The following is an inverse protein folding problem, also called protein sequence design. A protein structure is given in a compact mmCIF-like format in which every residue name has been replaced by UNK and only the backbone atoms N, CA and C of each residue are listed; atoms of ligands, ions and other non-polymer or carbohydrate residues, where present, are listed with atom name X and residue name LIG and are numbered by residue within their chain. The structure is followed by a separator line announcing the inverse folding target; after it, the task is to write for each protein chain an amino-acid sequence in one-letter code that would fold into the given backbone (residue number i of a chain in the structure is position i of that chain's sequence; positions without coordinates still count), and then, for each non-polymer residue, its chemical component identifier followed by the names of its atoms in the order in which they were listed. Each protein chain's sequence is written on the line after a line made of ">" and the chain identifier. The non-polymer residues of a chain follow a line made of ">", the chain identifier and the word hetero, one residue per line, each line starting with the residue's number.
data_IF_512735039849
#
_entry.id   IF_512735039849
#
_cell.length_a   1.000
_cell.length_b   1.000
_cell.length_c   1.000
_cell.angle_alpha   90.00
_cell.angle_beta   90.00
_cell.angle_gamma   90.00
#
_symmetry.space_group_name_H-M   'P 1'
#
loop_
_entity.id
_entity.type
_entity.pdbx_description
1 polymer ?
#
# COMPACT_ATOMS: atom_id res chain seq x y z
N UNK A 1 -44.33 27.62 13.24
CA UNK A 1 -42.30 28.43 12.64
C UNK A 1 -41.73 27.38 13.15
N UNK A 2 -41.59 27.49 14.80
CA UNK A 2 -40.42 27.23 15.79
C UNK A 2 -40.39 25.98 15.30
N UNK A 3 -40.96 25.00 15.55
CA UNK A 3 -41.11 23.78 15.32
C UNK A 3 -40.40 22.69 14.04
N UNK A 4 -41.06 23.35 12.86
CA UNK A 4 -40.06 23.12 11.89
C UNK A 4 -39.16 23.33 11.09
N UNK A 5 -38.57 24.07 11.69
CA UNK A 5 -37.02 25.15 12.01
C UNK A 5 -36.33 23.82 12.46
N UNK A 6 -36.78 23.54 13.74
CA UNK A 6 -35.79 22.26 14.77
C UNK A 6 -36.16 20.83 13.63
N UNK A 7 -36.98 20.25 12.95
CA UNK A 7 -36.92 19.21 12.76
C UNK A 7 -36.39 19.69 11.28
N UNK A 8 -35.74 20.88 10.30
CA UNK A 8 -35.00 20.89 9.58
C UNK A 8 -33.75 21.02 10.08
N UNK A 9 -33.07 21.58 11.26
CA UNK A 9 -32.33 21.54 12.09
C UNK A 9 -31.91 19.95 12.21
N UNK A 10 -32.65 18.95 12.82
CA UNK A 10 -32.44 17.62 12.92
C UNK A 10 -32.10 17.35 11.68
N UNK A 11 -32.90 17.46 10.50
CA UNK A 11 -32.02 16.49 8.72
C UNK A 11 -31.14 17.19 8.90
N UNK A 12 -30.32 18.34 9.10
CA UNK A 12 -29.41 19.11 8.30
C UNK A 12 -28.00 17.97 9.23
N UNK A 13 -28.34 17.95 10.53
CA UNK A 13 -27.56 17.38 11.68
C UNK A 13 -27.39 15.61 11.39
N UNK A 14 -28.55 15.15 10.70
CA UNK A 14 -28.73 14.04 9.76
C UNK A 14 -28.15 13.62 8.72
N UNK A 15 -27.39 14.62 8.02
CA UNK A 15 -26.73 14.47 6.91
C UNK A 15 -24.96 14.88 7.14
N UNK A 16 -25.18 13.67 8.85
CA UNK A 16 -23.76 13.44 9.26
C UNK A 16 -23.28 12.60 7.76
N UNK A 17 -22.35 13.16 7.19
CA UNK A 17 -21.35 12.46 6.34
C UNK A 17 -21.39 10.98 6.52
N UNK A 18 -21.45 10.16 6.03
CA UNK A 18 -21.35 8.68 6.80
C UNK A 18 -20.16 8.84 7.60
N UNK A 19 -19.93 8.90 8.75
CA UNK A 19 -18.37 9.17 9.49
C UNK A 19 -17.80 7.97 8.32
N UNK A 20 -16.68 8.46 7.95
CA UNK A 20 -15.88 7.29 7.32
C UNK A 20 -15.34 6.29 8.65
N UNK A 21 -16.01 5.25 8.60
CA UNK A 21 -15.88 4.42 9.61
C UNK A 21 -14.38 3.93 9.49
N UNK A 22 -13.98 4.44 10.55
CA UNK A 22 -12.21 4.87 10.73
C UNK A 22 -11.75 4.00 9.67
N UNK A 23 -11.28 4.36 8.67
CA UNK A 23 -11.30 3.13 7.56
C UNK A 23 -10.28 2.58 7.91
N UNK A 24 -9.83 1.31 8.44
CA UNK A 24 -8.80 0.39 8.94
C UNK A 24 -8.07 0.43 7.84
N UNK A 25 -8.54 0.55 6.69
CA UNK A 25 -7.73 0.80 5.48
C UNK A 25 -8.51 1.40 4.14
N UNK A 26 -7.23 2.84 3.70
CA UNK A 26 -8.07 3.45 2.36
C UNK A 26 -6.84 2.66 1.05
N UNK A 27 -7.80 2.41 0.11
CA UNK A 27 -6.49 1.87 -1.08
C UNK A 27 -6.95 2.38 -2.43
N UNK A 28 -5.65 3.08 -2.77
CA UNK A 28 -6.31 4.48 -3.95
C UNK A 28 -5.46 3.93 -5.22
N UNK A 29 -6.12 3.85 -6.36
CA UNK A 29 -5.77 3.06 -7.72
C UNK A 29 -5.19 4.38 -8.40
N UNK A 30 -3.94 5.09 -8.50
CA UNK A 30 -3.43 5.59 -9.36
C UNK A 30 -3.64 6.14 -10.65
N UNK A 31 -4.12 6.94 -10.91
CA UNK A 31 -4.93 7.10 -12.71
C UNK A 31 -6.54 6.57 -12.99
N UNK A 32 -6.87 6.05 -12.11
CA UNK A 32 -8.26 6.05 -11.84
C UNK A 32 -9.10 6.91 -11.83
N UNK A 33 -10.38 7.34 -12.35
CA UNK A 33 -10.91 8.56 -12.00
C UNK A 33 -12.74 8.12 -11.08
N UNK A 34 -12.67 6.94 -11.28
CA UNK A 34 -13.77 6.63 -10.28
C UNK A 34 -13.50 5.02 -9.22
N UNK A 35 -14.56 4.96 -8.37
CA UNK A 35 -13.99 3.89 -7.64
C UNK A 35 -14.64 2.75 -8.06
N UNK A 36 -13.80 1.82 -7.68
CA UNK A 36 -14.70 0.52 -7.57
C UNK A 36 -14.44 -0.60 -6.64
N UNK A 37 -15.13 -1.66 -6.94
CA UNK A 37 -14.74 -3.23 -5.57
C UNK A 37 -14.21 -3.52 -7.05
N UNK A 38 -12.62 -4.20 -6.44
CA UNK A 38 -12.11 -5.58 -7.01
C UNK A 38 -13.00 -6.56 -7.36
N UNK A 39 -12.65 -7.13 -8.49
CA UNK A 39 -13.26 -8.67 -9.19
C UNK A 39 -14.07 -9.58 -8.07
N UNK A 40 -13.20 -9.67 -6.68
CA UNK A 40 -13.65 -10.85 -5.86
C UNK A 40 -14.34 -9.84 -4.82
N UNK A 41 -15.19 -8.55 -4.79
CA UNK A 41 -15.85 -7.55 -4.25
C UNK A 41 -15.17 -7.49 -2.77
N UNK A 42 -14.21 -7.85 -2.44
CA UNK A 42 -13.64 -7.99 -0.94
C UNK A 42 -12.40 -6.69 -0.78
N UNK A 43 -12.30 -5.48 -1.86
CA UNK A 43 -11.10 -4.33 -1.69
C UNK A 43 -11.94 -3.44 -2.17
N UNK A 44 -12.22 -2.21 -2.09
CA UNK A 44 -12.45 -1.11 -2.52
C UNK A 44 -11.36 -0.14 -2.86
N UNK A 45 -11.49 0.41 -3.83
CA UNK A 45 -10.44 0.90 -4.87
C UNK A 45 -10.69 2.44 -4.79
N UNK A 46 -10.53 3.44 -4.59
CA UNK A 46 -10.89 4.52 -4.57
C UNK A 46 -10.03 5.37 -5.80
N UNK A 47 -10.97 5.97 -6.80
CA UNK A 47 -9.69 6.74 -7.78
C UNK A 47 -9.22 7.75 -7.19
N UNK A 48 -7.84 8.05 -8.06
CA UNK A 48 -6.89 9.01 -7.20
C UNK A 48 -7.47 10.39 -7.48
N UNK A 49 -8.62 11.04 -7.78
CA UNK A 49 -9.05 12.45 -7.83
C UNK A 49 -9.44 12.89 -6.29
N UNK A 50 -8.81 14.21 -5.81
CA UNK A 50 -9.13 14.77 -4.85
C UNK A 50 -7.51 14.16 -3.91
N UNK A 51 -6.80 13.43 -4.21
CA UNK A 51 -5.10 13.54 -3.69
C UNK A 51 -4.62 14.18 -4.13
N UNK A 52 -4.04 13.52 -5.46
CA UNK A 52 -3.34 14.77 -6.11
C UNK A 52 -4.07 15.77 -7.40
N UNK A 53 -3.25 16.95 -7.67
CA UNK A 53 -3.77 17.75 -8.81
C UNK A 53 -2.87 17.70 -9.89
N UNK A 54 -1.67 17.17 -9.88
CA UNK A 54 -0.58 17.13 -10.91
C UNK A 54 -0.76 15.52 -11.73
N UNK A 55 0.49 15.24 -13.07
CA UNK A 55 0.63 14.52 -13.36
C UNK A 55 -0.75 13.60 -14.19
N UNK A 56 -0.20 12.57 -15.15
CA UNK A 56 -1.07 12.30 -16.26
C UNK A 56 -1.56 10.72 -15.81
N UNK A 57 -2.97 10.34 -16.07
CA UNK A 57 -3.28 9.14 -16.17
C UNK A 57 -2.50 8.41 -17.07
N UNK A 58 -2.94 6.96 -16.75
CA UNK A 58 -2.21 6.12 -18.21
C UNK A 58 -2.79 4.62 -17.85
N UNK A 59 -3.76 3.66 -18.67
CA UNK A 59 -4.35 2.70 -18.54
C UNK A 59 -5.15 2.19 -19.10
N UNK A 60 -5.93 1.30 -18.88
CA UNK A 60 -7.61 1.28 -19.63
C UNK A 60 -8.36 1.00 -18.09
N UNK A 61 -9.68 1.44 -18.11
CA UNK A 61 -10.61 1.26 -17.43
C UNK A 61 -10.90 0.38 -16.66
N UNK A 62 -9.99 -0.78 -16.72
CA UNK A 62 -10.20 -2.20 -16.45
C UNK A 62 -9.87 -2.51 -14.86
N UNK A 63 -11.08 -2.50 -13.99
CA UNK A 63 -11.02 -2.67 -12.52
C UNK A 63 -10.14 -3.48 -11.67
N UNK A 64 -8.86 -2.95 -12.03
CA UNK A 64 -7.64 -3.47 -11.28
C UNK A 64 -6.07 -2.16 -11.05
N UNK A 65 -5.56 -2.08 -10.17
CA UNK A 65 -4.53 -0.90 -10.07
C UNK A 65 -3.46 -1.20 -10.56
N UNK A 66 -2.95 -2.41 -11.30
CA UNK A 66 -1.65 -2.93 -12.03
C UNK A 66 -1.92 -2.35 -13.56
N UNK A 67 -3.14 -2.33 -13.88
CA UNK A 67 -4.06 -1.58 -15.21
C UNK A 67 -4.03 -0.10 -15.73
N UNK A 68 -3.95 0.85 -14.25
CA UNK A 68 -3.41 2.66 -14.78
C UNK A 68 -1.99 2.37 -13.36
N UNK A 69 -1.54 3.72 -13.86
CA UNK A 69 -1.04 4.40 -13.38
C UNK A 69 -1.00 5.82 -13.44
N UNK A 70 -0.46 6.47 -12.81
CA UNK A 70 -0.17 7.89 -12.66
C UNK A 70 1.09 8.12 -12.76
N UNK A 71 1.80 9.35 -13.78
CA UNK A 71 2.79 9.59 -14.21
C UNK A 71 3.56 10.73 -14.39
N UNK A 72 4.38 11.54 -14.01
CA UNK A 72 4.67 12.74 -13.32
C UNK A 72 5.39 13.19 -14.27
N UNK A 73 5.60 13.92 -15.49
CA UNK A 73 6.56 14.28 -16.87
C UNK A 73 7.08 15.66 -16.60
N UNK A 74 6.51 16.35 -15.50
CA UNK A 74 7.40 17.39 -14.73
C UNK A 74 7.03 17.37 -13.37
N UNK A 75 7.27 18.96 -12.85
CA UNK A 75 8.22 18.73 -11.25
C UNK A 75 8.72 17.75 -10.63
N UNK A 76 9.90 17.82 -9.89
CA UNK A 76 11.51 17.29 -8.88
C UNK A 76 10.26 16.63 -7.93
N UNK A 77 9.15 16.99 -7.05
CA UNK A 77 8.70 16.73 -6.41
C UNK A 77 7.05 16.83 -6.91
N UNK A 78 6.25 15.78 -6.34
CA UNK A 78 5.01 15.29 -6.73
C UNK A 78 4.54 14.36 -5.47
N UNK A 79 3.43 14.97 -5.23
CA UNK A 79 2.53 14.21 -3.92
C UNK A 79 1.11 14.16 -4.40
N UNK A 80 0.76 12.84 -3.80
CA UNK A 80 -0.14 12.77 -2.76
C UNK A 80 -0.48 13.04 -1.85
N UNK A 81 -1.38 14.01 -1.46
CA UNK A 81 -1.93 14.30 -0.35
C UNK A 81 -3.50 14.08 0.31
N UNK A 82 -3.74 14.64 1.56
CA UNK A 82 -4.62 14.28 2.04
C UNK A 82 -4.80 12.93 2.24
N UNK A 83 -4.67 12.13 1.93
CA UNK A 83 -4.68 10.50 2.61
C UNK A 83 -5.20 9.89 4.21
N UNK A 84 -6.56 9.83 4.00
CA UNK A 84 -6.79 9.88 5.62
C UNK A 84 -5.80 8.52 6.19
N UNK A 85 -5.84 8.97 7.57
CA UNK A 85 -4.96 7.71 8.46
C UNK A 85 -5.91 8.36 9.97
N UNK A 86 -5.28 7.55 10.82
CA UNK A 86 -5.51 7.70 12.32
C UNK A 86 -4.09 8.36 12.96
N UNK A 87 -4.93 9.76 13.56
CA UNK A 87 -3.32 10.35 14.30
C UNK A 87 -2.70 9.31 15.31
N UNK A 88 -1.14 9.41 15.58
CA UNK A 88 -0.81 8.45 16.49
C UNK A 88 -0.94 7.10 16.34
N UNK A 89 -1.71 6.47 15.34
CA UNK A 89 -1.61 4.83 14.74
C UNK A 89 -0.67 4.24 14.20
N UNK A 90 -0.01 3.49 14.61
CA UNK A 90 0.80 2.53 14.02
C UNK A 90 -0.29 2.20 12.59
N UNK A 91 0.60 3.00 11.42
CA UNK A 91 -0.04 2.53 10.11
C UNK A 91 1.22 2.15 8.91
N UNK A 92 0.60 1.39 8.47
CA UNK A 92 1.33 0.42 7.19
C UNK A 92 0.63 1.54 5.83
N UNK A 93 2.21 1.70 5.24
CA UNK A 93 1.72 2.04 3.97
C UNK A 93 2.30 1.51 2.66
N UNK A 94 1.97 1.09 1.85
CA UNK A 94 2.57 0.55 0.97
C UNK A 94 2.21 1.25 -0.47
N UNK A 95 3.08 1.36 -1.49
CA UNK A 95 3.27 2.06 -2.36
C UNK A 95 3.40 1.19 -3.43
N UNK A 96 3.30 0.68 -4.84
CA UNK A 96 3.12 -0.14 -5.74
C UNK A 96 3.49 0.55 -7.14
N UNK A 97 4.28 0.07 -7.90
CA UNK A 97 5.58 0.52 -9.15
C UNK A 97 5.24 -0.75 -9.83
N UNK A 98 4.03 -0.57 -10.91
CA UNK A 98 4.03 -1.76 -12.15
C UNK A 98 4.23 -1.08 -12.92
N UNK A 99 5.71 -0.80 -13.77
CA UNK A 99 6.18 -0.43 -15.05
C UNK A 99 5.81 -1.32 -15.88
N UNK A 100 5.17 -1.05 -16.78
CA UNK A 100 4.40 -1.83 -17.59
C UNK A 100 5.05 -1.53 -19.50
N UNK A 101 6.15 -0.75 -19.43
CA UNK A 101 6.79 -0.02 -20.79
C UNK A 101 5.53 0.87 -21.19
N UNK A 102 4.92 1.67 -20.17
CA UNK A 102 3.85 2.30 -20.64
C UNK A 102 4.06 4.05 -21.31
N UNK A 103 5.89 4.28 -21.31
CA UNK A 103 6.64 5.37 -22.08
C UNK A 103 7.00 4.72 -22.91
N UNK A 104 7.17 3.83 -23.70
CA UNK A 104 7.96 2.77 -24.88
C UNK A 104 9.31 2.91 -24.71
N UNK A 105 9.68 3.14 -23.62
CA UNK A 105 11.62 3.29 -23.28
C UNK A 105 12.23 2.11 -23.31
N UNK A 106 11.31 0.88 -22.84
CA UNK A 106 11.89 -0.05 -22.89
C UNK A 106 12.62 -0.68 -21.07
N UNK A 107 13.14 0.69 -20.23
CA UNK A 107 14.00 1.19 -19.37
C UNK A 107 13.04 1.97 -18.46
N UNK A 108 13.03 1.26 -17.13
CA UNK A 108 11.58 1.64 -16.27
C UNK A 108 12.93 3.24 -15.39
N UNK A 109 12.30 3.95 -14.94
CA UNK A 109 12.97 5.06 -14.38
C UNK A 109 13.28 4.26 -13.05
N UNK A 110 14.28 5.33 -12.66
CA UNK A 110 14.45 5.24 -10.96
C UNK A 110 14.16 6.72 -10.56
N UNK A 111 13.86 7.06 -8.94
CA UNK A 111 13.49 7.87 -8.37
C UNK A 111 13.14 7.54 -6.49
N UNK A 112 12.56 8.64 -6.29
CA UNK A 112 12.73 7.65 -4.89
C UNK A 112 11.20 8.30 -4.38
N UNK A 113 10.61 7.37 -3.37
CA UNK A 113 9.50 7.57 -2.60
C UNK A 113 9.57 8.20 -1.54
N UNK A 114 8.45 9.19 -0.80
CA UNK A 114 9.35 9.86 0.57
C UNK A 114 7.57 10.03 1.08
N UNK A 115 7.75 9.21 2.01
CA UNK A 115 6.10 9.27 3.11
C UNK A 115 6.38 9.87 3.98
N UNK A 116 5.50 10.88 4.38
CA UNK A 116 5.22 11.93 5.08
C UNK A 116 6.38 12.87 5.10
N UNK A 117 6.93 12.96 4.50
CA UNK A 117 8.28 13.98 4.26
C UNK A 117 9.52 13.35 4.87
N UNK A 118 9.41 12.46 5.74
CA UNK A 118 10.24 11.56 6.58
C UNK A 118 11.47 10.14 6.15
N UNK A 119 10.11 9.39 5.66
CA UNK A 119 10.81 7.97 5.38
C UNK A 119 10.75 8.19 3.97
N UNK A 120 11.93 7.82 3.46
CA UNK A 120 12.45 7.76 2.22
C UNK A 120 13.14 6.44 1.66
N UNK A 121 12.23 5.69 0.71
CA UNK A 121 13.09 4.55 0.01
C UNK A 121 13.20 4.69 -1.54
N UNK A 122 14.53 4.06 -2.02
CA UNK A 122 14.69 4.15 -3.60
C UNK A 122 14.36 3.18 -4.30
N UNK A 123 13.16 3.95 -5.38
CA UNK A 123 12.95 2.86 -6.43
C UNK A 123 13.44 2.77 -7.39
N UNK A 124 14.25 1.31 -7.61
CA UNK A 124 15.01 1.04 -8.04
C UNK A 124 14.57 -0.40 -9.13
N UNK A 125 13.75 -0.42 -10.34
CA UNK A 125 13.91 -1.41 -10.62
C UNK A 125 15.00 -2.62 -11.83
N UNK A 126 14.92 -4.02 -11.33
CA UNK A 126 15.74 -4.66 -11.81
C UNK A 126 15.33 -5.48 -12.91
N UNK A 127 16.00 -6.18 -13.32
CA UNK A 127 15.72 -7.56 -14.42
C UNK A 127 14.70 -7.09 -15.58
N UNK A 128 14.32 -5.88 -15.95
CA UNK A 128 13.07 -4.90 -16.38
C UNK A 128 13.33 -6.23 -17.86
N UNK A 129 14.90 -5.95 -18.89
CA UNK A 129 14.99 -6.65 -19.88
C UNK A 129 14.53 -7.85 -20.04
N UNK A 130 14.70 -8.42 -18.94
CA UNK A 130 13.99 -10.17 -18.96
C UNK A 130 13.03 -10.37 -18.51
N UNK A 131 12.27 -9.59 -18.30
CA UNK A 131 10.56 -9.88 -17.80
C UNK A 131 9.56 -9.34 -19.20
N UNK A 132 10.52 -9.33 -20.09
CA UNK A 132 9.81 -8.27 -21.79
C UNK A 132 8.98 -6.99 -21.31
N UNK A 133 10.02 -5.99 -20.71
CA UNK A 133 9.82 -4.81 -20.06
C UNK A 133 8.95 -4.28 -18.96
N UNK A 134 8.81 -5.28 -18.20
CA UNK A 134 7.50 -5.20 -17.27
C UNK A 134 8.35 -5.36 -16.08
N UNK A 135 8.26 -4.86 -14.78
CA UNK A 135 8.93 -4.77 -13.66
C UNK A 135 8.09 -4.39 -12.69
N UNK A 136 7.90 -5.28 -11.36
CA UNK A 136 7.34 -4.37 -10.27
C UNK A 136 8.28 -4.23 -9.30
N UNK A 137 7.85 -2.75 -8.53
CA UNK A 137 8.51 -2.76 -7.23
C UNK A 137 6.92 -2.37 -6.20
N UNK A 138 7.57 -3.01 -4.94
CA UNK A 138 6.64 -2.54 -3.70
C UNK A 138 7.39 -1.97 -2.56
N UNK A 139 6.89 -0.61 -2.23
CA UNK A 139 7.71 0.03 -0.77
C UNK A 139 7.02 0.07 -0.12
N UNK A 140 7.54 -0.66 1.33
CA UNK A 140 6.29 -0.27 2.19
C UNK A 140 6.56 -0.26 3.55
N UNK A 141 6.66 0.70 4.46
CA UNK A 141 6.81 1.71 5.59
C UNK A 141 5.73 1.32 6.62
N UNK A 142 6.05 1.33 7.73
CA UNK A 142 5.46 1.17 8.93
C UNK A 142 5.73 2.13 9.80
N UNK A 143 4.79 3.31 10.28
CA UNK A 143 5.18 4.76 11.22
C UNK A 143 3.76 4.81 11.70
N UNK A 144 4.50 5.74 12.41
CA UNK A 144 3.56 6.64 13.14
C UNK A 144 2.82 8.07 12.61
N UNK A 145 1.52 8.40 12.29
CA UNK A 145 1.25 9.26 11.64
C UNK A 145 1.11 10.40 12.62
N UNK A 146 1.62 12.01 12.29
CA UNK A 146 1.67 13.01 12.82
C UNK A 146 0.54 13.76 12.92
N UNK A 147 -0.46 13.52 12.18
CA UNK A 147 -1.73 14.35 11.72
C UNK A 147 -2.90 13.21 11.03
N UNK A 148 -3.92 13.46 10.73
CA UNK A 148 -4.89 12.62 10.51
C UNK A 148 -5.03 12.34 8.93
N UNK A 149 -3.82 13.12 8.50
CA UNK A 149 -3.49 12.88 6.77
C UNK A 149 -2.04 12.76 6.87
N UNK A 150 -1.87 11.84 5.66
CA UNK A 150 -0.63 11.85 5.47
C UNK A 150 -0.62 12.29 3.90
N UNK A 151 0.90 12.64 3.35
CA UNK A 151 1.63 12.61 1.85
C UNK A 151 2.26 11.30 1.47
N UNK A 152 2.42 10.85 0.44
CA UNK A 152 2.83 9.92 -0.49
C UNK A 152 3.95 10.74 -1.42
N UNK A 153 5.40 11.47 -1.83
CA UNK A 153 5.71 12.61 -2.40
C UNK A 153 6.58 11.33 -3.47
N UNK A 154 6.61 11.43 -5.08
CA UNK A 154 7.38 11.00 -5.42
C UNK A 154 8.65 12.26 -5.81
N UNK A 155 9.73 12.18 -5.95
CA UNK A 155 11.04 12.69 -5.83
C UNK A 155 12.10 12.16 -7.18
N UNK A 156 11.98 13.17 -7.72
CA UNK A 156 13.03 13.02 -9.34
C UNK A 156 14.15 12.95 -8.86
N UNK A 157 15.31 12.00 -9.60
CA UNK A 157 16.55 11.50 -9.26
C UNK A 157 17.31 11.98 -10.30
N UNK A 158 16.65 12.36 -11.62
CA UNK A 158 17.45 12.78 -12.56
C UNK A 158 15.93 13.53 -13.68
N UNK A 159 16.70 14.39 -14.71
CA UNK A 159 15.89 15.34 -15.43
C UNK A 159 14.96 14.38 -16.53
N UNK A 160 15.98 12.92 -16.60
CA UNK A 160 15.37 11.98 -17.93
C UNK A 160 14.52 11.39 -17.36
N UNK A 161 14.37 11.53 -15.40
CA UNK A 161 13.04 10.15 -15.22
C UNK A 161 12.24 10.79 -15.08
N UNK A 162 10.98 9.56 -15.30
CA UNK A 162 9.89 9.97 -15.79
C UNK A 162 8.80 9.04 -13.78
N UNK A 163 9.07 9.90 -12.71
CA UNK A 163 8.25 8.96 -11.48
C UNK A 163 6.89 8.40 -12.25
N UNK A 164 6.62 7.67 -11.55
CA UNK A 164 5.39 7.34 -11.41
C UNK A 164 4.76 6.27 -10.49
N UNK A 165 3.36 6.18 -10.19
CA UNK A 165 2.97 5.65 -8.85
C UNK A 165 1.57 4.78 -9.92
N UNK A 166 0.83 3.20 -9.41
CA UNK A 166 0.22 2.41 -9.55
C UNK A 166 -1.00 2.29 -8.86
N UNK A 167 -0.53 2.25 -7.26
CA UNK A 167 -1.38 2.26 -6.33
C UNK A 167 -0.50 2.92 -4.75
N UNK A 168 -1.57 3.28 -3.71
CA UNK A 168 -1.43 3.48 -2.43
C UNK A 168 -2.27 2.68 -1.61
N UNK A 169 -1.78 2.17 -0.56
CA UNK A 169 -2.48 1.35 0.29
C UNK A 169 -2.19 1.58 1.64
N UNK A 170 -2.87 1.81 2.24
CA UNK A 170 -2.95 2.07 3.95
C UNK A 170 -3.76 1.02 5.12
N UNK A 171 -3.09 0.76 6.04
CA UNK A 171 -3.82 0.01 6.97
C UNK A 171 -3.41 0.33 7.83
N UNK A 172 -4.13 1.36 9.11
CA UNK A 172 -4.27 0.86 10.24
C UNK A 172 -3.48 -0.10 10.95
N UNK A 173 -3.11 -0.33 12.07
CA UNK A 173 -2.08 -1.63 12.88
C UNK A 173 -3.06 -1.37 14.01
N UNK A 174 -2.88 -2.26 14.74
CA UNK A 174 -2.83 -2.56 15.90
C UNK A 174 -1.61 -1.83 17.27
N UNK A 175 -2.29 -1.48 18.02
CA UNK A 175 -1.01 -0.56 19.08
C UNK A 175 -0.28 -1.38 19.52
N UNK A 176 -0.52 -2.29 19.86
CA UNK A 176 0.77 -3.70 19.98
C UNK A 176 1.40 -4.13 19.63
N UNK A 177 1.31 -3.75 17.73
CA UNK A 177 2.51 -4.53 16.77
C UNK A 177 3.43 -3.45 16.78
N UNK A 178 4.72 -4.17 16.47
CA UNK A 178 5.38 -3.19 16.56
C UNK A 178 6.21 -2.39 17.41
N UNK A 179 6.10 -2.88 18.85
CA UNK A 179 6.43 -2.11 19.69
C UNK A 179 7.68 -1.14 19.59
N UNK A 180 8.69 -2.02 19.36
CA UNK A 180 9.82 -1.55 19.23
C UNK A 180 10.00 0.27 18.03
N UNK A 181 9.20 0.28 17.35
CA UNK A 181 8.71 2.04 16.78
C UNK A 181 8.52 2.76 17.63
N UNK A 182 9.42 3.80 17.43
CA UNK A 182 8.91 5.10 18.18
C UNK A 182 8.25 6.13 17.20
N UNK A 183 7.52 7.25 17.49
CA UNK A 183 7.15 8.44 16.85
C UNK A 183 7.79 8.81 15.45
N UNK A 184 9.07 9.09 16.12
CA UNK A 184 9.73 9.66 14.79
C UNK A 184 10.32 8.23 14.59
N UNK A 185 10.47 7.51 14.29
CA UNK A 185 10.64 6.08 13.48
C UNK A 185 10.18 6.00 12.35
N UNK A 186 10.32 4.57 11.60
CA UNK A 186 9.78 4.30 10.71
C UNK A 186 10.37 2.85 9.80
N UNK A 187 9.60 1.66 10.11
CA UNK A 187 9.96 0.47 9.17
C UNK A 187 10.01 0.19 7.67
N UNK A 188 11.47 0.55 7.21
CA UNK A 188 11.04 0.16 5.75
C UNK A 188 11.44 -0.99 5.72
N UNK A 189 10.49 -1.91 4.58
CA UNK A 189 10.38 -3.08 4.33
C UNK A 189 11.74 -3.62 3.30
N UNK A 190 12.96 -4.01 3.79
CA UNK A 190 14.24 -4.17 2.96
C UNK A 190 14.02 -5.64 1.81
N UNK A 191 14.07 -6.71 3.03
CA UNK A 191 13.71 -8.30 2.61
C UNK A 191 12.39 -8.88 2.36
N UNK A 192 11.36 -9.54 1.09
CA UNK A 192 10.62 -10.33 1.40
C UNK A 192 10.82 -11.78 1.96
N UNK A 193 10.46 -11.69 3.18
CA UNK A 193 10.94 -13.16 4.35
C UNK A 193 9.63 -13.77 3.25
N UNK A 194 10.00 -14.94 2.80
CA UNK A 194 9.41 -16.31 2.46
C UNK A 194 9.08 -17.11 4.24
N UNK A 195 7.50 -16.92 3.14
CA UNK A 195 6.75 -17.37 4.70
C UNK A 195 6.46 -18.99 3.59
N UNK A 196 5.87 -19.89 4.58
CA UNK A 196 5.57 -20.90 3.79
C UNK A 196 4.39 -21.25 3.34
N UNK A 197 3.36 -19.94 2.90
CA UNK A 197 2.15 -19.87 1.86
C UNK A 197 2.47 -20.92 0.16
N UNK A 198 1.41 -21.40 -0.20
CA UNK A 198 1.69 -21.61 -1.29
C UNK A 198 1.34 -20.88 -2.53
N UNK A 199 0.94 -19.01 -2.58
CA UNK A 199 0.29 -18.31 -3.54
C UNK A 199 0.65 -17.18 -2.19
N UNK A 200 0.92 -15.70 -2.36
CA UNK A 200 0.96 -14.21 -1.78
C UNK A 200 -0.54 -14.12 -0.61
N UNK A 201 -0.25 -14.37 0.23
CA UNK A 201 -1.47 -13.89 1.25
C UNK A 201 -1.30 -12.61 1.59
N UNK A 202 -2.77 -12.31 2.12
CA UNK A 202 -2.80 -10.66 3.10
C UNK A 202 -2.94 -11.26 4.42
N UNK A 203 -2.88 -10.15 5.52
CA UNK A 203 -3.51 -10.87 6.47
C UNK A 203 -4.13 -9.39 6.93
N UNK A 204 -5.29 -9.62 7.85
CA UNK A 204 -6.55 -8.64 8.36
C UNK A 204 -5.47 -7.21 8.72
N UNK A 205 -4.25 -6.91 8.50
CA UNK A 205 -3.39 -5.58 8.65
C UNK A 205 -2.74 -5.35 7.43
N UNK A 206 -3.11 -6.07 5.93
CA UNK A 206 -2.87 -5.86 4.97
C UNK A 206 -1.75 -6.35 4.72
N UNK A 207 -0.72 -6.71 5.51
CA UNK A 207 0.63 -7.42 5.38
C UNK A 207 0.45 -8.54 3.97
N UNK A 208 1.90 -8.75 3.37
CA UNK A 208 2.29 -9.20 2.40
C UNK A 208 2.85 -10.66 2.61
N UNK A 209 2.52 -11.67 2.83
CA UNK A 209 2.90 -12.95 3.02
C UNK A 209 3.26 -13.64 2.04
N UNK A 210 4.46 -13.52 1.31
CA UNK A 210 5.10 -14.47 -0.01
C UNK A 210 5.07 -15.92 0.10
N UNK A 211 4.94 -16.90 -1.03
CA UNK A 211 5.26 -18.68 -0.73
C UNK A 211 6.35 -18.59 -0.77
N UNK A 212 7.04 -19.46 -0.23
CA UNK A 212 8.42 -19.89 -0.47
C UNK A 212 8.27 -20.79 -2.17
N UNK A 213 9.35 -20.31 -2.16
CA UNK A 213 10.03 -20.77 -3.70
C UNK A 213 10.32 -22.36 -3.45
N UNK A 214 9.74 -22.51 -4.94
CA UNK A 214 9.58 -24.45 -4.61
C UNK A 214 10.79 -25.18 -4.92
N UNK A 215 11.91 -24.24 -5.19
CA UNK A 215 13.48 -24.88 -5.76
C UNK A 215 14.06 -23.95 -4.06
N UNK A 216 13.99 -23.66 -3.08
CA UNK A 216 14.69 -23.29 -1.91
C UNK A 216 14.84 -23.63 -1.21
N UNK A 217 16.28 -24.18 -1.24
CA UNK A 217 17.30 -25.36 -0.51
C UNK A 217 17.14 -24.91 0.83
N UNK A 218 16.98 -23.58 1.19
CA UNK A 218 17.54 -22.87 2.47
C UNK A 218 16.66 -23.44 3.22
N UNK A 219 14.80 -24.02 3.06
CA UNK A 219 14.30 -24.52 3.94
C UNK A 219 13.45 -25.42 3.46
N UNK A 220 13.54 -26.53 4.88
CA UNK A 220 12.46 -27.36 4.56
C UNK A 220 11.52 -27.26 5.82
N UNK A 221 10.08 -28.09 4.71
CA UNK A 221 8.70 -27.85 5.04
C UNK A 221 8.38 -28.53 6.54
N UNK A 222 8.16 -28.53 7.82
CA UNK A 222 7.72 -29.07 9.10
C UNK A 222 6.08 -29.86 8.58
N UNK A 223 6.04 -31.08 8.90
CA UNK A 223 4.94 -32.11 8.36
C UNK A 223 4.09 -31.43 9.99
N UNK A 224 3.46 -30.70 10.10
CA UNK A 224 2.06 -30.97 11.43
C UNK A 224 0.76 -31.51 10.79
N UNK A 225 0.32 -31.63 11.74
CA UNK A 225 -1.32 -32.46 11.84
C UNK A 225 -1.93 -31.34 12.18
N UNK A 226 -1.83 -29.92 13.10
CA UNK A 226 -2.45 -28.91 13.44
C UNK A 226 -2.96 -28.16 12.15
N UNK A 227 -4.16 -27.53 12.28
CA UNK A 227 -4.71 -26.98 11.30
C UNK A 227 -4.31 -25.63 11.43
N UNK A 228 -3.51 -25.06 12.84
CA UNK A 228 -3.13 -23.65 12.79
C UNK A 228 -2.02 -23.67 13.98
N UNK A 229 -1.63 -22.41 13.88
CA UNK A 229 -0.43 -22.73 15.25
C UNK A 229 -1.09 -21.90 15.81
N UNK A 230 -0.68 -21.66 17.22
CA UNK A 230 -1.29 -20.77 18.61
C UNK A 230 -0.31 -19.50 18.25
N UNK A 231 -1.24 -18.45 17.76
CA UNK A 231 -0.43 -16.90 17.81
C UNK A 231 -0.55 -16.59 19.16
N UNK A 232 -0.85 -16.68 20.23
CA UNK A 232 -1.36 -16.09 21.37
C UNK A 232 0.20 -15.41 21.87
N UNK A 233 -0.27 -14.13 22.31
CA UNK A 233 1.26 -13.33 22.84
C UNK A 233 2.58 -13.38 21.71
N UNK A 234 1.93 -13.65 20.43
CA UNK A 234 3.40 -13.54 19.72
C UNK A 234 3.17 -12.02 18.72
N UNK A 235 4.09 -11.85 19.00
CA UNK A 235 4.63 -9.71 18.67
C UNK A 235 4.12 -9.80 17.53
N UNK A 236 3.44 -8.72 16.93
CA UNK A 236 2.64 -8.25 15.37
C UNK A 236 2.19 -9.70 15.26
N UNK A 237 1.49 -10.31 15.62
CA UNK A 237 0.14 -10.84 15.61
C UNK A 237 0.36 -11.57 13.72
N UNK A 238 1.42 -12.36 13.67
CA UNK A 238 1.08 -13.14 12.26
C UNK A 238 -0.11 -14.19 12.02
N UNK A 239 0.02 -14.36 10.77
CA UNK A 239 -1.38 -15.27 10.43
C UNK A 239 -0.99 -16.50 11.03
N UNK A 240 -2.13 -17.28 11.48
CA UNK A 240 -2.40 -18.53 12.33
C UNK A 240 -2.16 -19.64 11.35
N UNK A 241 -1.83 -19.34 9.67
CA UNK A 241 -2.42 -20.53 9.17
C UNK A 241 -1.35 -20.41 7.97
N UNK A 242 -0.05 -20.05 8.67
CA UNK A 242 1.48 -19.88 8.09
C UNK A 242 1.99 -21.38 8.32
N UNK A 243 2.32 -21.40 7.18
CA UNK A 243 3.24 -23.24 7.04
C UNK A 243 4.71 -22.73 8.14
N UNK A 244 4.62 -23.83 8.53
CA UNK A 244 5.74 -24.14 9.47
C UNK A 244 6.96 -24.86 8.48
N UNK A 245 8.10 -23.67 8.82
CA UNK A 245 9.49 -24.12 7.77
C UNK A 245 10.43 -23.89 8.77
N UNK A 246 11.56 -24.76 8.62
CA UNK A 246 12.73 -24.60 9.47
C UNK A 246 13.86 -24.22 8.37
N UNK A 247 14.53 -23.25 8.39
CA UNK A 247 15.72 -23.04 7.82
C UNK A 247 16.47 -23.88 7.98
N UNK A 248 17.49 -24.15 6.72
CA UNK A 248 18.39 -25.18 6.75
C UNK A 248 20.07 -24.41 7.00
N UNK A 249 20.44 -24.54 8.04
CA UNK A 249 21.91 -23.81 8.18
C UNK A 249 22.54 -24.04 7.25
#
# INVERSE_FOLDING_TARGET
>A
MLIMAVLLLLTLLSLSSPILSLSKSINIDCGASESYLDSDKVKLWAGDKGFTTTGKSFGNSLKNPLNTLRFFPSGNKNCYSNIPVTKSRKTLVRTLFFYGNYDDRSSAPSFDVVYDGKHRDNVVFTNVSQLNNRAIFISEVIYFPASEDISVCLIRTSKSDVPFISSIEVYGLDADMYDGVGPDEGLLRRNLDLYGFKNVKRDTFGRLWFPLEPNDTGYTELKTLAPSIDITGVPNKPPANVRLCRKIP
#
